data_IF_980240539440
#
_entry.id   IF_980240539440
#
_cell.length_a   1.000
_cell.length_b   1.000
_cell.length_c   1.000
_cell.angle_alpha   90.00
_cell.angle_beta   90.00
_cell.angle_gamma   90.00
#
_symmetry.space_group_name_H-M   'P 1'
#
loop_
_entity.id
_entity.type
_entity.pdbx_description
1 polymer ?
#
# COMPACT_ATOMS: atom_id res chain seq x y z
N UNK A 1 -44.52 0.61 -4.94
CA UNK A 1 -43.45 1.95 -4.70
C UNK A 1 -42.59 1.69 -6.26
N UNK A 2 -42.36 2.67 -7.17
CA UNK A 2 -41.39 2.72 -7.94
C UNK A 2 -39.66 2.65 -7.23
N UNK A 3 -39.15 1.74 -7.82
CA UNK A 3 -37.62 1.14 -7.58
C UNK A 3 -37.21 2.94 -8.62
N UNK A 4 -36.12 3.48 -7.47
CA UNK A 4 -35.71 4.84 -7.72
C UNK A 4 -34.42 3.85 -8.44
N UNK A 5 -33.66 4.26 -9.76
CA UNK A 5 -32.57 3.87 -10.53
C UNK A 5 -31.27 4.62 -10.58
N UNK A 6 -30.29 4.15 -9.42
CA UNK A 6 -29.23 5.49 -9.75
C UNK A 6 -28.10 4.93 -10.84
N UNK A 7 -27.99 6.28 -11.69
CA UNK A 7 -26.92 5.45 -13.17
C UNK A 7 -27.32 4.69 -13.83
N UNK A 8 -26.50 3.55 -13.79
CA UNK A 8 -27.25 2.53 -14.99
C UNK A 8 -27.72 1.49 -14.57
N UNK A 9 -28.10 2.04 -12.84
CA UNK A 9 -28.53 0.97 -12.00
C UNK A 9 -27.87 -0.58 -11.22
N UNK A 10 -26.50 -0.27 -11.84
CA UNK A 10 -25.64 -1.31 -10.75
C UNK A 10 -25.23 -1.31 -9.58
N UNK A 11 -24.54 -1.75 -8.65
CA UNK A 11 -23.47 -1.72 -7.56
C UNK A 11 -22.61 -0.38 -7.70
N UNK A 12 -22.04 -0.46 -8.52
CA UNK A 12 -20.58 0.28 -8.70
C UNK A 12 -21.33 1.94 -8.55
N UNK A 13 -22.44 1.99 -9.23
CA UNK A 13 -23.48 3.40 -9.63
C UNK A 13 -23.80 3.81 -8.21
N UNK A 14 -24.32 2.77 -7.09
CA UNK A 14 -24.73 2.74 -6.12
C UNK A 14 -23.19 3.48 -5.03
N UNK A 15 -22.13 2.69 -5.08
CA UNK A 15 -21.18 3.23 -4.28
C UNK A 15 -20.49 4.53 -5.06
N UNK A 16 -20.72 4.81 -6.18
CA UNK A 16 -20.34 6.10 -6.64
C UNK A 16 -21.13 7.46 -6.46
N UNK A 17 -22.82 6.81 -6.10
CA UNK A 17 -23.39 7.91 -5.51
C UNK A 17 -23.32 8.40 -4.04
N UNK A 18 -22.86 7.03 -3.38
CA UNK A 18 -22.63 7.22 -1.71
C UNK A 18 -21.25 7.70 -1.41
N UNK A 19 -20.38 7.61 -2.17
CA UNK A 19 -19.38 8.60 -2.48
C UNK A 19 -19.16 9.67 -2.72
N UNK A 20 -20.14 10.56 -3.62
CA UNK A 20 -20.40 11.70 -3.69
C UNK A 20 -21.28 12.43 -2.80
N UNK A 21 -22.68 11.83 -2.49
CA UNK A 21 -22.88 12.14 -1.35
C UNK A 21 -22.59 12.69 0.42
N UNK A 22 -21.49 10.91 0.41
CA UNK A 22 -20.67 11.71 1.81
C UNK A 22 -19.57 12.75 1.67
N UNK A 23 -18.83 12.65 0.93
CA UNK A 23 -17.73 13.94 0.56
C UNK A 23 -18.78 15.84 0.64
N UNK A 24 -20.26 15.53 -0.11
CA UNK A 24 -21.02 16.88 0.25
C UNK A 24 -21.27 16.71 1.53
N UNK A 25 -21.33 16.12 2.38
CA UNK A 25 -22.01 15.97 3.97
C UNK A 25 -20.66 16.74 4.86
N UNK A 26 -19.60 15.66 4.28
CA UNK A 26 -18.43 16.09 4.92
C UNK A 26 -17.67 17.73 4.96
N UNK A 27 -17.93 18.14 3.21
CA UNK A 27 -17.44 19.39 2.99
C UNK A 27 -16.40 19.43 2.35
N UNK A 28 -16.18 18.05 1.22
CA UNK A 28 -15.25 17.93 0.87
C UNK A 28 -15.46 18.36 -0.83
N UNK A 29 -14.18 19.27 -1.82
CA UNK A 29 -14.51 19.57 -2.60
C UNK A 29 -14.71 18.35 -3.85
N UNK A 30 -15.54 18.77 -4.35
CA UNK A 30 -16.11 17.62 -5.70
C UNK A 30 -15.05 17.47 -6.96
N UNK A 31 -14.41 18.59 -7.30
CA UNK A 31 -13.96 18.90 -8.60
C UNK A 31 -12.93 17.74 -9.31
N UNK A 32 -12.56 16.85 -8.44
CA UNK A 32 -11.58 15.81 -8.88
C UNK A 32 -11.81 14.73 -7.77
N UNK A 33 -12.53 13.27 -7.88
CA UNK A 33 -12.71 12.23 -6.68
C UNK A 33 -11.38 11.35 -7.42
N UNK A 34 -10.15 11.43 -6.30
CA UNK A 34 -9.05 10.10 -6.39
C UNK A 34 -10.17 9.04 -6.17
N UNK A 35 -9.22 8.40 -7.34
CA UNK A 35 -9.83 6.81 -6.44
C UNK A 35 -8.27 5.68 -6.55
N UNK A 36 -8.15 4.59 -5.96
CA UNK A 36 -7.08 4.17 -5.88
C UNK A 36 -7.17 2.54 -5.79
N UNK A 37 -5.90 2.05 -6.92
CA UNK A 37 -5.86 0.36 -6.72
C UNK A 37 -4.37 0.25 -6.08
N UNK A 38 -4.26 -0.98 -5.19
CA UNK A 38 -2.86 -1.08 -5.24
C UNK A 38 -2.05 -1.78 -5.74
N UNK A 39 -0.67 -2.42 -6.12
CA UNK A 39 0.18 -2.70 -7.06
C UNK A 39 1.36 -3.59 -6.04
N UNK A 40 1.41 -4.70 -5.15
CA UNK A 40 2.23 -5.49 -4.98
C UNK A 40 3.41 -5.62 -5.96
N UNK A 41 4.63 -5.43 -5.75
CA UNK A 41 5.29 -5.28 -6.80
C UNK A 41 6.45 -6.68 -6.52
N UNK A 42 6.37 -7.47 -5.47
CA UNK A 42 7.18 -8.68 -5.23
C UNK A 42 6.96 -9.70 -5.86
N UNK A 43 5.91 -9.76 -6.54
CA UNK A 43 5.89 -11.28 -7.74
C UNK A 43 4.99 -10.84 -9.14
N UNK A 44 4.61 -11.62 -9.34
CA UNK A 44 3.91 -11.83 -10.96
C UNK A 44 2.78 -11.44 -10.01
N UNK A 45 2.01 -10.11 -11.20
CA UNK A 45 0.87 -10.21 -11.04
C UNK A 45 -0.30 -10.89 -11.54
N UNK A 46 -1.50 -11.55 -11.27
CA UNK A 46 -2.46 -12.03 -11.31
C UNK A 46 -3.02 -11.56 -11.47
N UNK A 47 -4.68 -12.33 -11.91
CA UNK A 47 -6.08 -11.94 -12.19
C UNK A 47 -6.82 -11.28 -11.00
N UNK A 48 -6.55 -11.40 -9.66
CA UNK A 48 -6.60 -10.97 -8.58
C UNK A 48 -6.62 -9.07 -7.98
N UNK A 49 -5.05 -8.90 -9.10
CA UNK A 49 -4.64 -7.42 -8.99
C UNK A 49 -5.04 -7.03 -9.90
N UNK A 50 -5.26 -7.75 -11.30
CA UNK A 50 -5.97 -6.83 -12.40
C UNK A 50 -7.59 -6.49 -11.90
N UNK A 51 -8.24 -7.56 -11.36
CA UNK A 51 -9.73 -7.64 -10.67
C UNK A 51 -9.78 -6.34 -9.55
N UNK A 52 -8.69 -5.71 -9.01
CA UNK A 52 -8.71 -4.99 -8.30
C UNK A 52 -8.83 -3.35 -8.58
N UNK A 53 -7.65 -3.02 -9.85
CA UNK A 53 -7.58 -1.95 -11.05
C UNK A 53 -8.74 -1.74 -11.30
N UNK A 54 -9.17 -2.90 -12.09
CA UNK A 54 -10.76 -2.77 -12.78
C UNK A 54 -11.75 -1.81 -11.95
N UNK A 55 -11.75 -3.23 -9.98
CA UNK A 55 -12.47 -2.49 -9.84
C UNK A 55 -12.91 -0.86 -9.33
N UNK A 56 -11.44 -0.62 -8.95
CA UNK A 56 -11.13 0.72 -9.11
C UNK A 56 -11.44 1.81 -9.87
N UNK A 57 -11.58 1.43 -11.30
CA UNK A 57 -11.78 2.06 -12.44
C UNK A 57 -12.89 2.04 -12.27
N UNK A 58 -14.14 0.70 -12.33
CA UNK A 58 -15.30 1.14 -12.60
C UNK A 58 -16.04 1.98 -11.66
N UNK A 59 -15.58 2.53 -10.59
CA UNK A 59 -16.07 3.31 -9.33
C UNK A 59 -15.57 4.74 -10.03
N UNK A 60 -14.38 4.73 -10.49
CA UNK A 60 -14.16 6.00 -11.19
C UNK A 60 -15.24 6.39 -12.42
N UNK A 61 -15.46 5.26 -13.29
CA UNK A 61 -16.21 5.74 -14.69
C UNK A 61 -17.74 5.72 -13.93
N UNK A 62 -18.11 5.11 -13.24
CA UNK A 62 -19.34 5.51 -12.22
C UNK A 62 -19.44 7.05 -11.72
N UNK A 63 -18.56 7.24 -11.30
CA UNK A 63 -18.46 8.89 -10.47
C UNK A 63 -18.48 9.73 -11.80
N UNK A 64 -17.90 9.59 -13.19
CA UNK A 64 -17.65 10.35 -14.30
C UNK A 64 -19.33 10.33 -15.13
N UNK A 65 -20.12 8.98 -14.95
CA UNK A 65 -21.36 9.03 -15.23
C UNK A 65 -22.19 10.02 -14.01
N UNK A 66 -22.07 10.32 -13.13
CA UNK A 66 -22.97 10.97 -11.87
C UNK A 66 -22.39 12.34 -12.64
N UNK A 67 -21.86 12.60 -13.55
CA UNK A 67 -21.48 14.06 -13.75
C UNK A 67 -20.31 14.92 -13.05
N UNK A 68 -19.14 14.26 -12.74
CA UNK A 68 -17.97 14.63 -11.39
C UNK A 68 -16.98 14.13 -11.98
N UNK A 69 -15.65 14.85 -12.43
CA UNK A 69 -14.69 14.16 -12.97
C UNK A 69 -13.86 13.58 -11.76
N UNK A 70 -13.25 12.56 -12.59
CA UNK A 70 -12.56 11.09 -11.50
C UNK A 70 -10.90 10.83 -12.04
N UNK A 71 -10.19 10.70 -11.05
CA UNK A 71 -8.95 9.88 -11.83
C UNK A 71 -8.62 8.31 -10.84
N UNK A 72 -7.79 7.53 -11.58
CA UNK A 72 -7.77 6.01 -10.87
C UNK A 72 -6.11 6.30 -10.77
N UNK A 73 -6.10 6.01 -9.22
CA UNK A 73 -4.28 6.23 -9.40
C UNK A 73 -4.18 4.60 -9.03
N UNK A 74 -2.82 4.27 -9.93
CA UNK A 74 -2.43 2.48 -9.63
C UNK A 74 -1.31 2.98 -9.10
N UNK A 75 -1.07 2.91 -7.50
CA UNK A 75 0.10 3.21 -6.43
C UNK A 75 0.98 1.75 -6.30
N UNK A 76 2.17 1.37 -7.01
CA UNK A 76 2.75 0.12 -6.55
C UNK A 76 3.49 0.16 -5.72
N UNK A 77 3.52 -0.83 -4.20
CA UNK A 77 4.15 -1.31 -3.21
C UNK A 77 5.60 -1.68 -3.50
N UNK A 78 6.52 -0.58 -4.48
CA UNK A 78 7.96 -1.66 -5.01
C UNK A 78 9.05 -0.92 -3.74
N UNK A 79 9.07 -0.29 -2.90
CA UNK A 79 9.65 0.07 -1.65
C UNK A 79 9.37 -1.32 -0.72
N UNK A 80 8.38 -2.26 -1.45
CA UNK A 80 8.70 -3.64 0.10
C UNK A 80 9.90 -4.49 -0.23
N UNK A 81 10.08 -4.77 0.89
CA UNK A 81 11.39 -6.13 0.51
C UNK A 81 10.59 -7.42 -0.06
N UNK A 82 11.90 -8.10 -0.39
CA UNK A 82 11.48 -9.16 -1.05
C UNK A 82 11.69 -10.21 0.01
N UNK A 83 10.68 -10.95 0.49
CA UNK A 83 10.07 -11.53 1.46
C UNK A 83 10.35 -13.19 0.89
N UNK A 84 10.76 -13.50 -0.29
CA UNK A 84 10.46 -14.93 -0.77
C UNK A 84 10.80 -14.66 -2.27
N UNK A 85 11.52 -15.92 -3.32
CA UNK A 85 11.97 -15.75 -3.99
C UNK A 85 10.66 -16.98 -4.88
N UNK A 86 9.79 -15.48 -5.53
CA UNK A 86 8.43 -16.29 -6.46
C UNK A 86 9.10 -17.22 -7.78
N UNK A 87 8.21 -18.53 -7.45
CA UNK A 87 8.55 -19.83 -8.36
C UNK A 87 9.03 -19.44 -9.81
N UNK A 88 9.54 -20.00 -10.68
CA UNK A 88 10.34 -19.35 -11.90
C UNK A 88 11.28 -18.32 -12.17
N UNK A 89 11.56 -17.76 -10.72
CA UNK A 89 12.63 -16.44 -10.80
C UNK A 89 13.80 -17.33 -10.55
N UNK A 90 15.20 -16.77 -10.80
CA UNK A 90 16.39 -16.84 -10.28
C UNK A 90 16.97 -17.33 -8.95
N UNK A 91 17.53 -18.21 -8.88
CA UNK A 91 18.12 -18.68 -7.37
C UNK A 91 18.83 -17.02 -6.60
N UNK A 92 19.89 -16.79 -7.52
CA UNK A 92 20.79 -15.54 -6.93
C UNK A 92 20.03 -14.36 -6.07
N UNK A 93 18.55 -14.45 -6.57
CA UNK A 93 17.50 -13.66 -5.86
C UNK A 93 17.50 -13.89 -3.98
N UNK A 94 18.68 -15.04 -3.78
CA UNK A 94 18.41 -15.07 -2.07
C UNK A 94 19.18 -14.10 -1.72
N UNK A 95 20.48 -13.66 -2.12
CA UNK A 95 21.17 -12.49 -1.66
C UNK A 95 20.09 -11.18 -1.24
N UNK A 96 19.09 -10.91 -2.28
CA UNK A 96 19.00 -9.65 -2.11
C UNK A 96 17.14 -10.22 -0.98
N UNK A 97 17.18 -11.17 -0.51
CA UNK A 97 16.06 -10.95 0.51
C UNK A 97 15.69 -10.08 1.63
N UNK A 98 14.68 -9.10 1.98
CA UNK A 98 14.49 -8.37 2.96
C UNK A 98 14.77 -7.10 2.11
N UNK A 99 15.27 -6.99 0.87
CA UNK A 99 15.73 -5.82 0.23
C UNK A 99 14.69 -5.18 -0.86
N UNK A 100 14.39 -3.83 -0.70
CA UNK A 100 13.25 -3.28 -1.50
C UNK A 100 13.54 -3.74 -2.53
N UNK A 101 12.12 -4.22 -3.54
CA UNK A 101 11.94 -4.92 -4.74
C UNK A 101 12.80 -3.28 -6.15
N UNK A 102 12.23 -2.09 -5.50
CA UNK A 102 12.83 -0.92 -6.24
C UNK A 102 14.53 -1.22 -6.44
N UNK A 103 15.37 -1.86 -5.37
CA UNK A 103 16.55 -1.93 -5.00
C UNK A 103 17.25 -3.32 -5.71
N UNK A 104 16.35 -4.26 -6.36
CA UNK A 104 16.99 -5.42 -6.94
C UNK A 104 16.94 -5.42 -8.15
N UNK A 105 18.18 -5.52 -9.29
CA UNK A 105 17.97 -5.75 -10.86
C UNK A 105 16.66 -6.58 -10.84
N UNK A 106 16.50 -6.19 -12.37
CA UNK A 106 15.18 -7.01 -12.99
C UNK A 106 15.62 -8.29 -13.17
N UNK A 107 15.53 -9.28 -12.72
CA UNK A 107 15.65 -10.56 -12.89
C UNK A 107 15.35 -11.61 -14.16
N UNK A 108 14.37 -10.73 -14.91
CA UNK A 108 13.76 -11.49 -16.41
C UNK A 108 14.63 -11.09 -17.45
N UNK A 109 14.65 -10.14 -17.75
CA UNK A 109 14.66 -9.03 -19.12
C UNK A 109 15.99 -8.23 -19.14
N UNK A 110 16.09 -7.53 -18.15
CA UNK A 110 16.90 -6.20 -17.95
C UNK A 110 16.59 -5.28 -18.47
N UNK A 111 15.43 -5.15 -19.06
CA UNK A 111 14.36 -3.87 -19.51
C UNK A 111 13.88 -3.12 -18.88
N UNK A 112 14.13 -3.71 -17.41
CA UNK A 112 13.29 -2.40 -16.66
C UNK A 112 14.66 -1.84 -15.56
N UNK A 113 14.57 -0.60 -14.72
CA UNK A 113 15.26 -0.75 -13.79
C UNK A 113 15.77 -1.28 -12.75
N UNK A 114 14.53 -2.33 -12.65
CA UNK A 114 14.45 -2.89 -11.18
C UNK A 114 13.67 -3.81 -11.25
N UNK A 115 14.02 -5.07 -10.52
CA UNK A 115 12.72 -5.91 -9.91
C UNK A 115 11.28 -5.26 -9.81
N UNK A 116 11.10 -4.47 -9.02
CA UNK A 116 10.00 -4.20 -8.97
C UNK A 116 8.96 -3.03 -9.65
N UNK A 117 9.65 -2.53 -10.58
CA UNK A 117 9.91 -1.94 -12.12
C UNK A 117 9.10 -3.01 -12.99
N UNK A 118 9.84 -4.03 -12.99
CA UNK A 118 8.98 -5.30 -14.15
C UNK A 118 8.13 -5.85 -14.10
N UNK A 119 7.79 -6.19 -12.47
CA UNK A 119 6.85 -6.56 -11.73
C UNK A 119 5.68 -5.73 -12.24
N UNK A 120 5.55 -4.72 -12.05
CA UNK A 120 4.81 -3.40 -12.17
C UNK A 120 4.11 -2.98 -13.30
N UNK A 121 4.81 -3.25 -14.54
CA UNK A 121 5.27 -2.97 -15.76
C UNK A 121 4.17 -4.10 -16.29
N UNK A 122 3.79 -5.13 -16.28
CA UNK A 122 3.45 -6.45 -16.19
C UNK A 122 1.84 -6.56 -16.24
N UNK A 123 1.39 -5.69 -15.03
CA UNK A 123 0.26 -4.96 -14.52
C UNK A 123 -0.24 -4.17 -15.30
N UNK A 124 0.47 -2.85 -15.50
CA UNK A 124 0.20 -1.74 -16.79
C UNK A 124 -0.03 -1.96 -17.67
N UNK A 125 0.94 -3.04 -18.41
CA UNK A 125 0.93 -3.19 -19.71
C UNK A 125 -0.73 -3.85 -20.86
N UNK A 126 -0.88 -5.00 -19.00
CA UNK A 126 -2.62 -5.56 -19.00
C UNK A 126 -3.87 -4.28 -18.68
N UNK A 127 -3.72 -3.32 -17.88
CA UNK A 127 -4.07 -2.10 -18.06
C UNK A 127 -4.86 -1.21 -19.58
N UNK A 128 -3.21 -1.33 -20.08
CA UNK A 128 -3.41 -0.05 -21.29
C UNK A 128 -4.00 -1.18 -22.30
N UNK A 129 -3.98 -2.34 -22.06
CA UNK A 129 -4.64 -3.14 -23.63
C UNK A 129 -6.00 -3.33 -22.95
N UNK A 130 -6.67 -3.00 -21.86
CA UNK A 130 -7.68 -3.47 -21.76
C UNK A 130 -8.70 -1.64 -21.75
N UNK A 131 -7.73 -0.26 -22.37
CA UNK A 131 -8.28 0.77 -22.29
C UNK A 131 -8.28 1.32 -20.80
N UNK A 132 -7.80 0.97 -19.60
CA UNK A 132 -8.13 1.43 -18.44
C UNK A 132 -6.77 2.57 -18.12
N UNK A 133 -7.75 4.30 -17.99
CA UNK A 133 -6.72 4.76 -17.83
C UNK A 133 -5.88 5.36 -16.83
N UNK A 134 -5.32 5.23 -16.37
CA UNK A 134 -4.73 5.91 -14.44
C UNK A 134 -3.53 6.69 -14.46
N UNK A 135 -3.41 6.93 -13.17
CA UNK A 135 -1.73 7.78 -13.15
C UNK A 135 -1.29 7.13 -12.07
N UNK A 136 0.01 6.36 -12.49
CA UNK A 136 1.15 5.44 -12.10
C UNK A 136 1.45 6.13 -11.31
N UNK A 137 1.33 5.87 -9.89
CA UNK A 137 3.15 6.40 -8.84
C UNK A 137 3.76 4.72 -8.28
N UNK A 138 4.69 4.98 -7.74
CA UNK A 138 5.68 3.64 -6.69
C UNK A 138 6.08 4.39 -5.82
N UNK A 139 6.08 3.68 -4.62
CA UNK A 139 6.61 3.91 -3.18
C UNK A 139 8.04 4.50 -3.07
N UNK A 140 8.51 3.40 -3.90
CA UNK A 140 10.22 4.42 -4.29
C UNK A 140 10.34 5.94 -4.44
N UNK A 141 9.32 6.29 -5.44
CA UNK A 141 9.39 8.02 -5.94
C UNK A 141 8.73 8.58 -4.65
N UNK A 142 7.19 7.90 -4.16
CA UNK A 142 6.75 8.58 -3.41
C UNK A 142 7.38 8.92 -1.62
N UNK A 143 7.89 7.98 -1.48
CA UNK A 143 8.84 8.38 -0.33
C UNK A 143 10.25 9.06 -0.26
N UNK A 144 10.61 8.74 -1.81
CA UNK A 144 12.32 9.30 -2.03
C UNK A 144 12.11 10.84 -2.31
N UNK A 145 11.12 11.55 -2.73
CA UNK A 145 10.21 12.88 -2.69
C UNK A 145 9.85 13.37 -1.75
N UNK A 146 9.28 12.61 -0.39
CA UNK A 146 9.09 13.14 0.59
C UNK A 146 7.95 13.53 0.57
N UNK A 147 7.04 13.07 -0.48
CA UNK A 147 5.37 13.29 -0.22
C UNK A 147 4.60 12.97 1.08
N UNK A 148 4.95 11.91 1.73
CA UNK A 148 4.48 11.33 3.09
C UNK A 148 5.00 11.92 4.10
N UNK A 149 5.99 13.09 3.68
CA UNK A 149 6.77 13.00 4.95
C UNK A 149 5.98 13.47 6.22
N UNK A 150 5.37 14.46 6.03
CA UNK A 150 4.22 15.02 6.79
C UNK A 150 3.43 14.26 7.66
N UNK A 151 2.51 13.25 7.01
CA UNK A 151 1.94 12.50 7.69
C UNK A 151 2.90 11.25 8.35
N UNK A 152 3.73 10.51 7.76
CA UNK A 152 4.81 10.13 8.97
C UNK A 152 5.06 10.97 10.15
N UNK A 153 5.29 11.77 10.30
CA UNK A 153 5.75 12.53 11.19
C UNK A 153 4.52 13.01 11.97
N UNK A 154 3.32 12.97 12.10
CA UNK A 154 2.11 12.83 12.61
C UNK A 154 1.70 11.41 12.88
N UNK A 155 1.97 10.51 12.60
CA UNK A 155 1.70 9.25 13.04
C UNK A 155 2.98 8.63 13.90
N UNK A 156 4.35 8.86 13.50
CA UNK A 156 5.17 8.75 14.48
C UNK A 156 5.27 9.58 15.87
N UNK A 157 4.53 10.62 15.77
CA UNK A 157 4.13 11.16 16.93
C UNK A 157 3.42 11.12 17.99
N UNK A 158 2.55 10.04 17.28
CA UNK A 158 1.17 9.55 18.12
C UNK A 158 1.67 8.03 18.34
N UNK A 159 2.44 7.82 17.96
CA UNK A 159 2.61 6.32 18.41
C UNK A 159 2.42 5.01 19.68
N UNK A 160 2.65 6.36 20.84
CA UNK A 160 1.66 5.90 22.08
C UNK A 160 0.32 5.17 22.17
N UNK A 161 -0.25 6.31 21.46
CA UNK A 161 -1.99 6.11 21.41
C UNK A 161 -2.50 5.09 19.98
N UNK A 162 -1.29 5.29 19.40
CA UNK A 162 -1.83 3.86 18.08
C UNK A 162 -1.13 2.64 18.49
N UNK A 163 -0.25 2.55 19.26
CA UNK A 163 0.21 0.95 19.80
C UNK A 163 -0.80 0.31 20.57
N UNK A 164 -1.76 1.21 21.57
CA UNK A 164 -2.87 0.32 22.22
C UNK A 164 -4.25 0.44 21.47
N UNK A 165 -4.18 1.36 20.25
CA UNK A 165 -5.27 1.34 19.53
C UNK A 165 -5.15 -0.17 18.40
N UNK A 166 -3.95 -0.40 17.95
CA UNK A 166 -3.84 -1.53 17.26
C UNK A 166 -4.17 -2.64 17.66
N UNK A 167 -3.33 -2.80 19.18
CA UNK A 167 -3.80 -4.18 19.97
C UNK A 167 -5.72 -3.92 20.28
N UNK A 168 -5.69 -2.72 20.48
CA UNK A 168 -7.85 -2.97 20.85
C UNK A 168 -8.07 -3.61 19.78
N UNK A 169 -7.59 -3.07 17.99
CA UNK A 169 -8.65 -3.59 17.01
C UNK A 169 -8.49 -5.02 16.53
N UNK A 170 -7.04 -5.60 16.21
CA UNK A 170 -6.39 -6.43 16.40
C UNK A 170 -5.73 -7.24 16.57
N UNK A 171 -5.37 -7.03 18.38
CA UNK A 171 -4.71 -8.18 19.08
C UNK A 171 -3.31 -7.84 18.84
N UNK A 172 -2.60 -7.00 18.22
CA UNK A 172 -1.21 -7.21 18.16
C UNK A 172 -0.58 -6.18 18.36
N UNK A 173 -0.33 -6.67 20.07
CA UNK A 173 0.53 -6.11 20.74
C UNK A 173 2.34 -5.27 20.77
N UNK A 174 2.47 -5.98 19.68
CA UNK A 174 4.36 -5.45 18.85
C UNK A 174 4.22 -4.21 18.70
N UNK A 175 3.51 -3.37 18.41
CA UNK A 175 3.41 -1.65 17.96
C UNK A 175 2.96 -0.54 19.59
N UNK A 176 3.18 -1.34 20.24
CA UNK A 176 3.45 -0.66 21.77
C UNK A 176 4.49 -0.65 21.76
N UNK A 177 5.70 -1.24 21.18
CA UNK A 177 6.79 -1.23 22.00
C UNK A 177 8.07 -0.57 20.80
N UNK A 178 7.44 -1.11 19.47
CA UNK A 178 7.78 -1.26 18.14
C UNK A 178 7.27 0.02 17.16
N UNK A 179 7.67 1.28 16.99
CA UNK A 179 7.83 1.90 16.12
C UNK A 179 7.41 1.24 14.08
N UNK A 180 5.91 1.52 13.45
CA UNK A 180 5.10 1.44 12.55
C UNK A 180 6.45 1.78 11.53
N UNK A 181 7.69 1.81 11.49
CA UNK A 181 8.21 2.41 10.58
C UNK A 181 9.14 1.31 9.94
N UNK A 182 10.03 1.02 8.92
CA UNK A 182 10.74 -0.04 8.96
C UNK A 182 12.16 0.65 8.17
N UNK A 183 13.01 1.09 8.80
CA UNK A 183 14.08 1.84 8.00
C UNK A 183 14.56 0.74 7.08
N UNK A 184 15.42 1.34 5.94
CA UNK A 184 16.41 0.74 5.18
C UNK A 184 17.56 0.54 5.93
N UNK A 185 18.35 -0.53 6.29
CA UNK A 185 19.50 -0.70 7.01
C UNK A 185 20.83 0.27 5.76
N UNK A 186 21.29 0.66 6.19
CA UNK A 186 22.50 1.93 5.52
C UNK A 186 23.63 0.44 5.06
N UNK A 187 23.96 -0.51 6.28
CA UNK A 187 24.89 -1.25 6.15
C UNK A 187 24.86 -2.15 5.00
N UNK A 188 23.64 -2.90 5.48
CA UNK A 188 23.01 -4.35 4.81
C UNK A 188 22.20 -3.88 3.40
N UNK A 189 21.06 -2.88 3.46
CA UNK A 189 20.57 -2.76 2.62
C UNK A 189 18.81 -3.31 2.70
N UNK A 190 18.85 -3.67 3.74
CA UNK A 190 17.45 -5.02 4.19
C UNK A 190 16.47 -4.29 4.98
N UNK A 191 15.37 -4.32 4.31
CA UNK A 191 14.14 -3.85 5.43
C UNK A 191 13.67 -5.04 6.03
N UNK A 192 12.54 -4.69 7.16
CA UNK A 192 12.07 -5.64 8.24
C UNK A 192 13.48 -6.15 9.03
N UNK A 193 14.42 -6.20 8.65
CA UNK A 193 15.16 -6.52 9.90
C UNK A 193 16.31 -5.41 10.41
N UNK A 194 15.44 -4.14 10.36
CA UNK A 194 16.31 -2.84 10.79
C UNK A 194 14.87 -2.78 11.68
N UNK A 195 14.84 -2.33 12.69
CA UNK A 195 13.82 -2.01 13.77
C UNK A 195 13.89 -0.83 14.33
N UNK A 196 12.85 0.13 13.63
CA UNK A 196 13.06 1.58 14.47
C UNK A 196 12.80 1.58 15.74
N UNK A 197 13.47 2.09 16.96
CA UNK A 197 13.74 2.24 18.11
C UNK A 197 13.11 3.04 18.49
N UNK A 198 13.52 4.86 18.13
CA UNK A 198 13.22 5.76 18.36
C UNK A 198 13.05 7.31 17.05
N UNK A 199 11.58 7.90 17.63
CA UNK A 199 11.54 8.75 16.51
C UNK A 199 11.77 9.99 17.55
N UNK A 200 12.82 10.85 16.70
CA UNK A 200 13.51 11.64 17.41
C UNK A 200 12.92 13.25 16.24
N UNK A 201 12.06 13.58 16.89
CA UNK A 201 11.06 14.85 16.40
C UNK A 201 11.83 15.65 15.48
N UNK A 202 12.66 16.27 16.46
CA UNK A 202 13.36 17.77 15.92
C UNK A 202 14.05 17.22 15.15
N UNK A 203 14.45 16.53 14.47
CA UNK A 203 15.46 16.18 13.49
C UNK A 203 14.34 15.13 11.80
N UNK A 204 13.42 14.80 12.79
CA UNK A 204 12.38 13.97 11.88
C UNK A 204 12.91 12.94 11.43
N UNK A 205 14.02 12.42 12.19
CA UNK A 205 14.50 10.36 12.10
C UNK A 205 14.30 9.53 12.74
N UNK A 206 14.71 8.60 12.13
CA UNK A 206 13.98 7.40 13.21
C UNK A 206 15.30 6.42 13.23
N UNK A 207 15.92 6.38 14.61
CA UNK A 207 17.26 5.46 15.17
C UNK A 207 16.32 3.92 15.21
N UNK A 208 17.44 3.19 14.17
CA UNK A 208 17.63 1.53 14.45
C UNK A 208 18.47 0.81 14.61
N UNK A 209 18.45 -0.21 15.07
CA UNK A 209 18.75 -1.73 15.50
C UNK A 209 18.67 -2.65 14.26
N UNK A 210 19.29 -3.22 13.53
CA UNK A 210 19.73 -4.35 12.68
C UNK A 210 19.78 -5.65 13.21
N UNK A 211 18.85 -6.03 14.01
CA UNK A 211 18.92 -6.87 14.32
C UNK A 211 17.94 -8.37 13.96
N UNK A 212 17.49 -8.45 12.87
CA UNK A 212 16.79 -9.38 12.30
C UNK A 212 15.49 -9.76 12.44
N UNK A 213 14.57 -10.76 11.70
CA UNK A 213 13.66 -10.30 11.72
C UNK A 213 13.17 -12.44 11.19
N UNK A 214 11.93 -12.88 11.71
CA UNK A 214 11.25 -13.78 10.69
C UNK A 214 10.56 -13.73 9.68
N UNK A 215 11.05 -13.85 8.53
CA UNK A 215 10.19 -13.46 7.38
C UNK A 215 9.38 -14.64 6.52
N UNK A 216 8.04 -15.27 6.81
CA UNK A 216 7.47 -16.38 6.44
C UNK A 216 8.14 -17.07 7.52
N UNK A 217 8.69 -18.05 6.73
CA UNK A 217 9.19 -19.18 7.45
C UNK A 217 10.78 -19.03 7.94
N UNK A 218 11.29 -18.30 6.88
CA UNK A 218 12.61 -17.89 7.60
C UNK A 218 12.62 -17.15 8.31
N UNK A 219 14.09 -17.39 9.44
CA UNK A 219 14.69 -16.47 10.15
C UNK A 219 15.98 -15.70 8.81
N UNK A 220 15.84 -14.15 9.20
CA UNK A 220 17.22 -13.63 8.30
C UNK A 220 17.68 -12.95 9.52
N UNK A 221 18.67 -12.78 9.09
CA UNK A 221 19.87 -12.32 10.66
C UNK A 221 20.00 -10.88 9.94
N UNK A 222 20.11 -9.52 11.41
CA UNK A 222 20.57 -8.78 11.10
C UNK A 222 22.26 -8.43 10.75
N UNK A 223 22.66 -7.49 10.46
CA UNK A 223 23.95 -7.62 10.20
C UNK A 223 24.45 -7.00 11.78
N UNK A 224 23.65 -6.37 13.14
CA UNK A 224 24.21 -5.96 13.98
C UNK A 224 24.34 -4.02 13.99
N UNK A 225 24.34 -3.70 13.24
CA UNK A 225 24.50 -1.96 12.30
C UNK A 225 23.26 -1.48 13.26
N UNK A 226 23.55 -0.35 14.21
CA UNK A 226 22.78 1.01 14.16
C UNK A 226 22.88 1.98 13.59
N UNK A 227 21.72 2.38 13.33
CA UNK A 227 21.59 4.07 12.74
C UNK A 227 21.16 4.49 12.64
N UNK A 228 20.44 5.78 11.97
CA UNK A 228 19.33 6.86 12.20
C UNK A 228 19.35 7.27 10.40
N UNK A 229 17.92 7.18 10.19
CA UNK A 229 17.11 7.84 8.75
C UNK A 229 16.36 8.96 8.94
N UNK A 230 16.40 9.79 7.83
CA UNK A 230 15.63 10.90 7.73
C UNK A 230 14.09 10.44 7.34
N UNK A 231 12.81 10.93 7.42
CA UNK A 231 12.01 9.74 7.42
C UNK A 231 11.62 10.64 5.52
N UNK A 232 11.97 11.94 5.35
CA UNK A 232 11.83 12.56 3.90
C UNK A 232 12.53 11.81 2.88
N UNK A 233 13.37 11.20 3.36
CA UNK A 233 14.34 10.15 1.90
C UNK A 233 13.92 8.98 1.25
N UNK A 234 12.91 8.71 1.48
CA UNK A 234 12.77 6.95 1.22
C UNK A 234 13.94 6.04 1.93
N UNK A 235 14.15 6.21 2.88
CA UNK A 235 15.53 5.29 3.46
C UNK A 235 14.83 4.51 4.23
N UNK A 236 13.23 3.97 4.28
CA UNK A 236 12.48 3.65 5.06
C UNK A 236 11.44 3.69 4.87
N UNK A 237 10.23 2.89 5.57
CA UNK A 237 8.55 2.99 4.56
C UNK A 237 7.94 2.78 6.42
N UNK A 238 6.56 2.89 6.53
CA UNK A 238 5.69 2.72 7.36
C UNK A 238 5.39 1.65 7.08
N UNK A 239 4.94 0.60 8.34
CA UNK A 239 4.19 -0.60 8.15
C UNK A 239 2.88 -0.35 7.80
N UNK A 240 2.69 -1.51 6.85
CA UNK A 240 1.06 -1.64 6.13
C UNK A 240 -0.26 -0.99 7.13
N UNK A 241 -0.21 -1.44 8.32
CA UNK A 241 -1.25 -1.11 9.12
C UNK A 241 -1.30 0.05 9.13
N UNK A 242 -0.40 1.14 9.21
CA UNK A 242 -0.51 2.84 8.93
C UNK A 242 -0.19 3.42 7.91
N UNK A 243 0.76 2.68 7.10
CA UNK A 243 0.52 3.70 5.40
C UNK A 243 -0.16 3.58 3.96
N UNK A 244 -1.70 2.89 4.68
CA UNK A 244 -2.81 3.21 3.79
C UNK A 244 -3.29 4.28 3.66
N UNK A 245 -3.50 5.17 5.23
CA UNK A 245 -3.94 6.03 5.73
C UNK A 245 -2.64 7.29 5.76
N UNK A 246 -1.66 7.30 5.58
CA UNK A 246 -1.11 8.15 4.91
C UNK A 246 -0.58 8.45 3.53
N UNK A 247 -1.06 7.38 2.90
CA UNK A 247 -1.32 7.45 1.62
C UNK A 247 -2.51 8.18 0.73
N UNK A 248 -3.73 7.84 1.11
CA UNK A 248 -4.97 8.52 1.09
C UNK A 248 -4.81 9.66 1.47
N UNK A 249 -4.44 10.15 2.70
CA UNK A 249 -4.57 11.27 3.48
C UNK A 249 -3.49 12.20 2.22
N UNK A 250 -2.42 12.07 1.56
CA UNK A 250 -1.53 12.14 0.85
C UNK A 250 -1.99 12.95 -0.49
N UNK A 251 -2.22 11.59 -1.04
CA UNK A 251 -2.87 11.11 -2.54
C UNK A 251 -4.71 11.90 -2.64
N UNK A 252 -4.89 12.10 -1.76
CA UNK A 252 -6.58 12.49 -1.76
C UNK A 252 -7.28 11.32 -1.93
N UNK A 253 -7.11 10.25 -1.68
CA UNK A 253 -8.00 9.11 -2.00
C UNK A 253 -9.71 9.30 -1.76
N UNK A 254 -10.19 8.81 -2.06
CA UNK A 254 -11.74 9.10 -1.57
C UNK A 254 -12.81 7.42 -1.97
N UNK A 255 -11.89 6.76 -2.77
CA UNK A 255 -12.28 5.03 -2.64
C UNK A 255 -11.22 4.07 -2.68
N UNK A 256 -11.09 3.26 -1.93
CA UNK A 256 -10.32 1.98 -2.60
C UNK A 256 -10.80 0.80 -2.13
N UNK A 257 -10.82 0.13 -3.17
CA UNK A 257 -11.36 -1.31 -3.31
C UNK A 257 -10.26 -2.56 -2.41
N UNK A 258 -10.50 -3.30 -1.40
CA UNK A 258 -9.73 -4.28 -0.53
C UNK A 258 -9.93 -5.57 -0.71
N UNK A 259 -9.18 -6.81 -0.53
CA UNK A 259 -9.15 -8.28 -0.69
C UNK A 259 -9.20 -8.20 1.18
N UNK A 260 -10.43 -9.50 1.06
CA UNK A 260 -10.81 -9.73 2.48
C UNK A 260 -9.06 -10.36 3.49
N UNK A 261 -8.52 -10.83 2.70
CA UNK A 261 -7.26 -10.62 3.46
C UNK A 261 -6.36 -9.68 4.35
N UNK A 262 -6.41 -8.61 3.81
CA UNK A 262 -6.19 -7.30 4.27
C UNK A 262 -7.15 -6.41 5.26
N UNK A 263 -8.43 -6.92 5.02
CA UNK A 263 -9.25 -6.13 6.06
C UNK A 263 -9.25 -5.82 7.51
N UNK A 264 -7.97 -6.27 8.40
CA UNK A 264 -8.02 -6.12 9.69
C UNK A 264 -7.01 -4.67 9.67
N UNK A 265 -5.73 -4.67 8.70
CA UNK A 265 -5.08 -3.55 8.05
C UNK A 265 -5.97 -2.95 7.79
N UNK A 266 -6.52 -2.68 6.93
CA UNK A 266 -7.70 -1.51 6.30
C UNK A 266 -8.64 -0.74 7.73
N UNK A 267 -9.20 -1.77 9.04
CA UNK A 267 -9.79 -1.10 9.90
C UNK A 267 -8.75 -0.15 11.10
N UNK A 268 -7.79 -0.83 10.93
CA UNK A 268 -6.33 -0.12 11.76
C UNK A 268 -6.21 1.03 10.99
N UNK A 269 -5.74 1.08 9.14
CA UNK A 269 -5.96 2.43 9.13
C UNK A 269 -6.90 3.56 8.90
N UNK A 270 -8.29 3.04 8.51
CA UNK A 270 -9.52 4.32 8.51
C UNK A 270 -9.22 4.68 9.80
N UNK A 271 -8.94 4.44 11.54
CA UNK A 271 -9.17 5.24 12.52
C UNK A 271 -7.78 5.79 12.57
N UNK A 272 -6.80 5.54 11.76
CA UNK A 272 -5.44 6.39 11.76
C UNK A 272 -5.54 7.56 10.70
N UNK A 273 -6.20 7.01 9.88
CA UNK A 273 -6.72 8.41 8.81
C UNK A 273 -7.43 9.27 9.44
N UNK A 274 -8.72 9.02 10.13
CA UNK A 274 -9.78 10.00 10.63
C UNK A 274 -9.27 10.56 12.07
N UNK A 275 -8.92 9.77 12.47
CA UNK A 275 -8.10 10.07 14.39
C UNK A 275 -6.69 10.61 14.30
N UNK A 276 -5.59 10.45 13.96
CA UNK A 276 -4.15 10.77 13.85
C UNK A 276 -4.26 11.62 12.84
N UNK A 277 -4.51 11.19 11.44
CA UNK A 277 -4.44 12.05 10.34
C UNK A 277 -5.42 13.35 9.55
N UNK A 278 -6.63 13.32 10.89
CA UNK A 278 -7.79 13.93 10.58
C UNK A 278 -7.87 14.20 9.11
N UNK A 279 -8.33 13.22 8.39
CA UNK A 279 -8.52 12.87 7.11
C UNK A 279 -9.76 11.82 7.12
N UNK A 280 -10.73 12.04 6.41
CA UNK A 280 -11.92 10.98 6.04
C UNK A 280 -11.74 10.00 5.33
N UNK A 281 -11.14 8.53 6.15
CA UNK A 281 -10.62 7.51 5.38
C UNK A 281 -11.33 7.19 4.43
N UNK A 282 -11.42 6.81 2.81
CA UNK A 282 -12.26 6.19 2.02
C UNK A 282 -13.59 5.57 1.77
N UNK A 283 -14.55 5.25 0.87
CA UNK A 283 -15.22 4.56 0.84
C UNK A 283 -14.62 2.93 0.27
N UNK A 284 -14.30 1.69 1.04
CA UNK A 284 -14.65 1.06 1.10
C UNK A 284 -15.38 -0.19 0.44
N UNK A 285 -15.19 -1.23 -0.92
CA UNK A 285 -15.55 -1.93 -0.73
C UNK A 285 -14.95 -3.54 -0.91
N UNK A 286 -15.35 -4.32 0.05
CA UNK A 286 -14.35 -5.80 0.37
C UNK A 286 -14.58 -6.28 -0.61
N UNK A 287 -13.53 -7.62 -1.28
CA UNK A 287 -14.34 -8.68 -1.88
C UNK A 287 -13.33 -9.99 -1.77
N UNK A 288 -13.71 -10.78 -2.69
CA UNK A 288 -13.44 -12.43 -2.40
C UNK A 288 -12.27 -12.43 -3.72
N UNK A 289 -11.68 -13.57 -3.01
CA UNK A 289 -10.25 -14.21 -3.35
C UNK A 289 -10.76 -14.86 -4.94
N UNK A 290 -10.06 -14.80 -5.60
CA UNK A 290 -10.00 -15.48 -6.65
C UNK A 290 -9.46 -16.78 -6.55
N UNK A 291 -9.93 -18.52 -6.67
CA UNK A 291 -9.79 -19.46 -6.05
C UNK A 291 -9.00 -20.08 -7.78
N UNK A 292 -8.27 -21.09 -7.57
CA UNK A 292 -7.82 -22.09 -8.63
C UNK A 292 -8.33 -23.35 -8.46
N UNK A 293 -8.96 -24.16 -9.35
CA UNK A 293 -9.66 -25.53 -9.88
C UNK A 293 -10.14 -26.10 -8.23
N UNK A 294 -8.87 -26.24 -7.81
CA UNK A 294 -8.37 -26.82 -7.19
C UNK A 294 -9.31 -26.01 -5.49
N UNK A 295 -9.77 -24.94 -5.27
CA UNK A 295 -10.29 -24.06 -4.52
C UNK A 295 -9.21 -23.17 -3.23
N UNK A 296 -7.97 -23.31 -4.01
CA UNK A 296 -6.84 -22.73 -2.99
C UNK A 296 -6.18 -21.02 -3.97
N UNK A 297 -6.67 -20.19 -2.81
CA UNK A 297 -6.14 -19.26 -3.36
C UNK A 297 -5.34 -18.74 -4.33
N UNK A 298 -5.40 -18.01 -5.71
CA UNK A 298 -4.17 -17.46 -6.17
C UNK A 298 -2.99 -16.53 -5.67
N UNK A 299 -1.89 -16.78 -6.08
CA UNK A 299 -0.83 -16.12 -5.38
C UNK A 299 0.20 -15.97 -6.40
N UNK A 300 0.73 -14.25 -6.12
CA UNK A 300 1.96 -13.66 -6.76
C UNK A 300 3.18 -14.69 -6.86
N UNK A 301 3.45 -15.81 -5.81
CA UNK A 301 4.48 -16.30 -5.90
C UNK A 301 4.44 -17.78 -6.48
N UNK A 302 3.74 -18.19 -6.54
CA UNK A 302 3.38 -19.67 -7.20
C UNK A 302 4.00 -19.20 -9.10
N UNK A 303 3.53 -18.16 -9.67
CA UNK A 303 3.68 -18.10 -11.09
C UNK A 303 2.48 -17.80 -11.22
#
# INVERSE_FOLDING_TARGET
>A
MKREVIGRGTWIDKIASTIISREKEIGRPLKLVSVESGLGASGFPHIGSLGDAVRAHGVSLAIKNLGYDSKLIAYSDDLDGLRKIPTGLPDWLVDYIGKPVSNIPDPIGQCHDSYGSHMSSLLLEALDRLGINYEFLNAAKVYGNGMLTNQIDMILSNVLNLGNKIEEIVGQSKYIELLPYFPICESCGRLYVAHGEKYIREERKVSYICNGTKLGNSDVKGCGYTGEVPISVGKGKLAWKVEFAARWSALGIRFEAYGKDIMDSVRVNDWVSDVILNYAHPLHVKYEMFLDMGGKKISKSIG
#
